data_IF_134847064985
#
_entry.id   IF_134847064985
#
_cell.length_a   1.000
_cell.length_b   1.000
_cell.length_c   1.000
_cell.angle_alpha   90.00
_cell.angle_beta   90.00
_cell.angle_gamma   90.00
#
_symmetry.space_group_name_H-M   'P 1'
#
loop_
_entity.id
_entity.type
_entity.pdbx_description
1 polymer ?
#
# COMPACT_ATOMS: atom_id res chain seq x y z
N UNK A 1 6.36 -5.04 -16.39
CA UNK A 1 6.82 -4.25 -15.57
C UNK A 1 6.01 -3.34 -14.42
N UNK A 2 6.88 -2.96 -13.34
CA UNK A 2 5.97 -1.91 -12.11
C UNK A 2 6.79 -0.83 -11.87
N UNK A 3 6.14 0.00 -11.50
CA UNK A 3 7.09 1.64 -10.81
C UNK A 3 6.58 1.61 -9.57
N UNK A 4 7.57 1.15 -8.46
CA UNK A 4 7.15 1.72 -7.03
C UNK A 4 7.18 2.34 -6.32
N UNK A 5 6.75 3.54 -6.30
CA UNK A 5 6.80 4.82 -5.36
C UNK A 5 5.95 4.68 -3.51
N UNK A 6 6.89 4.93 -3.09
CA UNK A 6 7.17 4.78 -1.79
C UNK A 6 6.08 6.12 -0.88
N UNK A 7 5.69 6.28 0.53
CA UNK A 7 5.62 7.14 1.14
C UNK A 7 6.73 8.14 0.97
N UNK A 8 7.00 9.42 1.22
CA UNK A 8 8.65 10.31 1.19
C UNK A 8 8.28 10.20 2.67
N UNK A 9 7.55 9.94 3.34
CA UNK A 9 8.47 9.38 4.55
C UNK A 9 8.78 7.92 5.32
N UNK A 10 8.92 7.06 4.06
CA UNK A 10 9.65 5.80 4.47
C UNK A 10 10.31 5.34 2.89
N UNK A 11 11.27 6.47 1.85
CA UNK A 11 11.98 5.84 1.33
C UNK A 11 12.92 4.93 0.79
N UNK A 12 13.86 4.64 1.70
CA UNK A 12 14.76 3.73 2.15
C UNK A 12 14.70 2.42 1.77
N UNK A 13 13.46 1.77 2.28
CA UNK A 13 13.44 0.14 2.26
C UNK A 13 12.70 0.11 0.96
N UNK A 14 12.40 1.20 -0.15
CA UNK A 14 12.30 1.00 -1.49
C UNK A 14 13.30 1.13 -2.46
N UNK A 15 14.54 1.79 -1.98
CA UNK A 15 15.57 2.01 -2.27
C UNK A 15 16.44 0.54 -2.41
N UNK A 16 16.46 0.07 -0.93
CA UNK A 16 17.02 -1.05 -0.64
C UNK A 16 16.77 -2.54 -1.47
N UNK A 17 15.22 -2.29 -1.41
CA UNK A 17 14.33 -3.66 -2.15
C UNK A 17 14.78 -3.13 -3.88
N UNK A 18 15.08 -2.58 -4.69
CA UNK A 18 15.22 -1.94 -5.49
C UNK A 18 16.62 -2.54 -6.01
N UNK A 19 17.56 -2.33 -5.59
CA UNK A 19 18.89 -3.43 -5.07
C UNK A 19 18.87 -4.66 -4.92
N UNK A 20 18.00 -5.58 -3.92
CA UNK A 20 17.68 -6.58 -3.87
C UNK A 20 17.29 -7.17 -5.11
N UNK A 21 16.40 -6.27 -5.72
CA UNK A 21 15.56 -7.10 -6.87
C UNK A 21 16.59 -7.26 -7.82
N UNK A 22 17.81 -6.28 -8.49
CA UNK A 22 18.69 -6.59 -9.28
C UNK A 22 19.77 -7.63 -8.73
N UNK A 23 20.10 -7.32 -7.23
CA UNK A 23 20.85 -8.98 -6.64
C UNK A 23 20.10 -10.39 -7.32
N UNK A 24 18.88 -10.38 -7.02
CA UNK A 24 18.07 -11.56 -7.34
C UNK A 24 18.09 -11.97 -8.78
N UNK A 25 18.94 -11.32 -9.17
CA UNK A 25 18.59 -11.12 -10.90
C UNK A 25 17.39 -10.99 -11.64
N UNK A 26 16.41 -9.91 -10.81
CA UNK A 26 15.56 -9.40 -11.95
C UNK A 26 16.14 -7.91 -12.64
N UNK A 27 15.80 -8.79 -13.81
CA UNK A 27 16.16 -7.68 -15.29
C UNK A 27 15.98 -6.33 -14.83
N UNK A 28 17.18 -5.36 -15.38
CA UNK A 28 16.32 -3.93 -15.30
C UNK A 28 15.24 -3.37 -16.37
N UNK A 29 14.91 -2.60 -15.37
CA UNK A 29 13.60 -2.09 -16.13
C UNK A 29 12.42 -2.55 -15.50
N UNK A 30 12.53 -3.94 -14.63
CA UNK A 30 11.50 -5.19 -14.65
C UNK A 30 10.55 -3.99 -13.16
N UNK A 31 11.15 -3.83 -12.32
CA UNK A 31 10.92 -3.01 -11.22
C UNK A 31 11.95 -2.17 -11.06
N UNK A 32 10.99 -0.73 -10.88
CA UNK A 32 11.70 0.86 -11.39
C UNK A 32 10.92 1.42 -9.95
N UNK A 33 12.14 2.25 -9.08
CA UNK A 33 11.98 2.86 -7.76
C UNK A 33 11.73 4.27 -7.83
N UNK A 34 10.59 5.09 -7.98
CA UNK A 34 9.94 6.45 -7.90
C UNK A 34 10.26 7.14 -6.49
N UNK A 35 10.88 8.54 -6.25
CA UNK A 35 10.80 8.74 -5.06
C UNK A 35 9.78 10.23 -5.25
N UNK A 36 9.49 10.64 -4.40
CA UNK A 36 8.73 12.06 -4.37
C UNK A 36 7.68 12.41 -3.87
N UNK A 37 6.96 13.31 -3.61
CA UNK A 37 5.64 13.72 -2.86
C UNK A 37 4.62 13.32 -3.74
N UNK A 38 3.47 12.45 -3.08
CA UNK A 38 2.36 12.09 -3.88
C UNK A 38 2.11 12.88 -4.92
N UNK A 39 1.92 14.17 -4.78
CA UNK A 39 1.54 15.43 -5.86
C UNK A 39 2.25 15.98 -6.77
N UNK A 40 3.41 14.91 -6.49
CA UNK A 40 4.52 15.40 -7.63
C UNK A 40 4.90 14.14 -8.70
N UNK A 41 5.37 13.12 -7.83
CA UNK A 41 5.65 12.03 -8.37
C UNK A 41 4.45 10.68 -8.51
N UNK A 42 3.57 10.48 -7.32
CA UNK A 42 2.27 9.84 -7.84
C UNK A 42 1.53 10.39 -8.74
N UNK A 43 1.01 11.80 -8.72
CA UNK A 43 -0.57 11.77 -9.77
C UNK A 43 0.12 12.01 -11.26
N UNK A 44 1.39 12.36 -11.46
CA UNK A 44 1.68 12.00 -12.58
C UNK A 44 1.50 10.24 -13.42
N UNK A 45 1.71 9.61 -12.53
CA UNK A 45 2.12 7.51 -12.77
C UNK A 45 0.40 7.72 -12.76
N UNK A 46 -0.43 8.01 -11.45
CA UNK A 46 -1.92 7.59 -11.16
C UNK A 46 -2.59 7.92 -13.24
N UNK A 47 -2.13 9.28 -13.36
CA UNK A 47 -2.65 9.99 -14.63
C UNK A 47 -2.10 8.90 -16.19
N UNK A 48 -0.93 8.33 -16.20
CA UNK A 48 -0.25 7.69 -17.06
C UNK A 48 -0.83 6.98 -18.02
N UNK A 49 -1.11 7.21 -19.06
CA UNK A 49 -1.98 6.54 -19.87
C UNK A 49 -1.23 4.26 -20.36
N UNK A 50 0.03 4.84 -20.25
CA UNK A 50 0.20 3.03 -19.82
C UNK A 50 0.51 2.29 -18.64
N UNK A 51 -0.18 3.24 -17.60
CA UNK A 51 -0.52 2.77 -16.07
C UNK A 51 -1.52 2.18 -16.31
N UNK A 52 -1.42 1.00 -16.71
CA UNK A 52 -3.06 0.02 -16.48
C UNK A 52 -3.72 -0.56 -15.01
N UNK A 53 -2.58 -0.33 -13.97
CA UNK A 53 -3.09 -0.96 -13.03
C UNK A 53 -2.64 -0.10 -11.36
N UNK A 54 -3.12 0.14 -10.48
CA UNK A 54 -2.56 0.56 -10.03
C UNK A 54 -3.13 -0.23 -7.86
N UNK A 55 -1.93 0.01 -7.42
CA UNK A 55 -2.26 -1.01 -6.17
C UNK A 55 -1.77 0.40 -4.95
N UNK A 56 -2.51 0.19 -4.45
CA UNK A 56 -2.61 1.59 -3.21
C UNK A 56 -2.98 1.34 -2.10
N UNK A 57 -2.45 1.81 -1.07
CA UNK A 57 -2.13 1.72 0.60
C UNK A 57 -2.33 2.71 0.77
N UNK A 58 -2.98 3.47 2.12
CA UNK A 58 -3.20 4.65 2.28
C UNK A 58 -4.48 5.60 2.80
N UNK A 59 -4.87 6.52 3.01
CA UNK A 59 -6.07 7.11 3.47
C UNK A 59 -7.32 7.00 2.53
N UNK A 60 -8.36 6.55 2.84
CA UNK A 60 -9.80 6.53 2.16
C UNK A 60 -9.73 7.81 1.49
N UNK A 61 -9.33 9.12 1.52
CA UNK A 61 -9.53 10.28 0.69
C UNK A 61 -8.70 10.56 -0.36
N UNK A 62 -7.24 9.93 -0.04
CA UNK A 62 -6.50 9.46 -1.45
C UNK A 62 -7.10 8.69 -2.17
N UNK A 63 -7.21 7.00 -1.36
CA UNK A 63 -7.86 6.66 -2.43
C UNK A 63 -8.88 7.20 -3.25
N UNK A 64 -9.72 7.36 -3.13
CA UNK A 64 -11.20 8.21 -3.80
C UNK A 64 -10.40 9.05 -4.89
N UNK A 65 -9.32 10.04 -4.23
CA UNK A 65 -8.64 10.68 -4.97
C UNK A 65 -8.40 10.31 -6.32
N UNK A 66 -7.46 9.39 -6.13
CA UNK A 66 -6.40 8.30 -6.99
C UNK A 66 -7.58 7.89 -7.74
N UNK A 67 -8.40 7.40 -7.97
CA UNK A 67 -9.96 6.37 -8.43
C UNK A 67 -10.48 7.67 -9.11
N UNK A 68 -10.68 8.90 -8.99
CA UNK A 68 -11.32 9.73 -9.95
C UNK A 68 -10.64 10.00 -10.75
N UNK A 69 -9.03 10.23 -10.33
CA UNK A 69 -7.94 10.81 -11.41
C UNK A 69 -7.45 9.28 -12.09
N UNK A 70 -7.36 8.55 -11.79
CA UNK A 70 -7.07 7.17 -12.98
C UNK A 70 -7.36 7.29 -14.51
N UNK A 71 -9.09 7.44 -14.45
CA UNK A 71 -10.05 6.64 -15.40
C UNK A 71 -10.27 5.34 -14.92
N UNK A 72 -10.10 4.98 -16.07
CA UNK A 72 -10.62 3.58 -16.69
C UNK A 72 -8.97 2.67 -15.91
N UNK A 73 -9.21 1.79 -14.87
CA UNK A 73 -8.34 1.33 -14.34
C UNK A 73 -8.09 0.09 -13.81
N UNK A 74 -7.42 -1.03 -13.61
CA UNK A 74 -7.43 -1.83 -12.33
C UNK A 74 -6.81 -1.40 -10.91
N UNK A 75 -7.57 -1.51 -10.05
CA UNK A 75 -7.47 -1.03 -8.54
C UNK A 75 -7.26 -2.41 -7.87
N UNK A 76 -6.17 -2.15 -6.75
CA UNK A 76 -5.70 -2.95 -5.94
C UNK A 76 -5.96 -1.75 -4.37
N UNK A 77 -6.80 -1.32 -3.88
CA UNK A 77 -6.71 -0.65 -2.52
C UNK A 77 -7.24 -1.04 -1.51
N UNK A 78 -6.07 -0.77 -0.33
CA UNK A 78 -6.05 -0.92 1.30
C UNK A 78 -6.21 0.64 1.64
N UNK A 79 -7.15 0.28 1.75
CA UNK A 79 -8.02 2.09 2.83
C UNK A 79 -8.13 2.11 4.15
N UNK A 80 -8.90 2.79 4.79
CA UNK A 80 -8.69 3.16 6.10
C UNK A 80 -10.26 2.40 6.51
N UNK A 81 -10.74 1.47 7.84
CA UNK A 81 -11.26 0.78 8.45
C UNK A 81 -11.66 1.40 9.59
N UNK A 82 -12.51 0.76 10.25
CA UNK A 82 -12.49 0.33 11.51
C UNK A 82 -12.41 -1.11 12.76
N UNK A 83 -11.90 -1.62 11.37
CA UNK A 83 -11.42 -3.06 12.00
C UNK A 83 -12.87 -3.86 13.44
N UNK A 84 -13.76 -4.24 12.90
CA UNK A 84 -14.53 -4.35 14.13
C UNK A 84 -14.54 -5.42 14.50
N UNK A 85 -14.38 -5.59 15.38
CA UNK A 85 -13.69 -6.75 16.59
C UNK A 85 -14.90 -7.58 17.42
N UNK A 86 -15.57 -8.46 16.97
CA UNK A 86 -16.73 -9.28 17.86
C UNK A 86 -16.24 -10.29 18.68
N UNK A 87 -16.59 -10.06 20.32
CA UNK A 87 -16.74 -11.29 20.79
C UNK A 87 -18.01 -11.79 21.20
N UNK A 88 -18.33 -12.89 21.16
CA UNK A 88 -19.80 -13.60 21.70
C UNK A 88 -19.36 -14.04 23.00
N UNK A 89 -20.40 -14.03 24.02
CA UNK A 89 -20.93 -14.76 24.78
C UNK A 89 -20.48 -15.95 25.89
N UNK A 90 -20.30 -16.69 24.53
CA UNK A 90 -19.72 -17.95 24.41
C UNK A 90 -18.11 -18.36 24.04
N UNK A 91 -17.01 -17.12 24.17
CA UNK A 91 -16.36 -17.19 23.56
C UNK A 91 -15.38 -17.76 25.01
N UNK A 92 -13.92 -18.23 24.54
CA UNK A 92 -12.89 -17.65 25.43
C UNK A 92 -12.17 -16.42 25.53
N UNK A 93 -13.01 -15.69 26.52
CA UNK A 93 -12.55 -14.57 26.80
C UNK A 93 -10.94 -14.17 26.80
N UNK A 94 -9.86 -15.13 27.54
CA UNK A 94 -8.45 -15.24 27.79
C UNK A 94 -7.96 -14.77 26.25
N UNK A 95 -8.36 -15.81 25.36
CA UNK A 95 -7.55 -15.95 23.77
C UNK A 95 -8.43 -14.95 22.73
N UNK A 96 -9.64 -14.30 23.13
CA UNK A 96 -10.41 -13.18 22.62
C UNK A 96 -9.16 -11.93 22.93
N UNK A 97 -8.88 -11.68 24.10
CA UNK A 97 -8.67 -10.68 24.80
C UNK A 97 -6.66 -10.78 23.91
N UNK A 98 -6.35 -11.50 24.13
CA UNK A 98 -5.08 -11.83 23.34
C UNK A 98 -4.76 -11.33 21.91
N UNK A 99 -5.46 -12.41 21.51
CA UNK A 99 -6.22 -12.00 19.89
C UNK A 99 -6.19 -9.88 19.50
N UNK A 100 -7.24 -9.56 20.65
CA UNK A 100 -7.31 -8.26 19.99
C UNK A 100 -6.04 -7.39 19.94
N UNK A 101 -5.73 -7.47 21.28
CA UNK A 101 -4.07 -6.99 21.35
C UNK A 101 -3.62 -6.96 20.33
N UNK A 102 -3.19 -8.23 20.01
CA UNK A 102 -2.16 -8.47 18.84
C UNK A 102 -2.33 -7.96 17.49
N UNK A 103 -3.98 -8.13 17.07
CA UNK A 103 -4.39 -7.60 15.94
C UNK A 103 -4.33 -6.32 15.60
N UNK A 104 -5.03 -5.29 16.79
CA UNK A 104 -5.01 -3.74 16.67
C UNK A 104 -2.96 -3.41 16.95
N UNK A 105 -2.40 -4.41 17.71
CA UNK A 105 -1.17 -3.56 17.84
C UNK A 105 0.08 -4.15 17.01
N UNK A 106 -0.12 -5.09 16.40
CA UNK A 106 0.67 -5.80 15.26
C UNK A 106 1.75 -4.83 14.12
N UNK A 107 0.53 -3.70 13.71
CA UNK A 107 0.52 -2.79 12.86
C UNK A 107 0.01 -1.41 12.92
N UNK A 108 -1.04 -0.68 13.39
CA UNK A 108 -1.07 0.37 13.28
C UNK A 108 -3.06 0.66 13.83
N UNK A 109 -3.56 -0.53 13.70
CA UNK A 109 -4.80 -1.19 14.18
C UNK A 109 -5.46 -0.85 12.77
#
# INVERSE_FOLDING_TARGET
TAVLKMSELSPLTASRLGELALEAGIPPGVLNIVHGYGKVAGEPLVRHPDVRAISFTGSTATGQRIVREAGLKKFSMELGGKSPFVIFDDADLDRALDAAVFMIFSNNG
#
